data_IF_842327551096
#
_entry.id   IF_842327551096
#
_cell.length_a   1.000
_cell.length_b   1.000
_cell.length_c   1.000
_cell.angle_alpha   90.00
_cell.angle_beta   90.00
_cell.angle_gamma   90.00
#
_symmetry.space_group_name_H-M   'P 1'
#
loop_
_entity.id
_entity.type
_entity.pdbx_description
1 polymer ?
#
# COMPACT_ATOMS: atom_id res chain seq x y z
N UNK A 1 23.45 17.47 29.59
CA UNK A 1 24.64 17.29 27.66
C UNK A 1 25.06 16.21 28.16
N UNK A 2 24.46 15.12 27.19
CA UNK A 2 24.83 13.73 27.32
C UNK A 2 25.30 13.61 25.40
N UNK A 3 26.42 13.10 24.97
CA UNK A 3 26.80 13.21 23.20
C UNK A 3 25.89 12.14 23.04
N UNK A 4 25.78 12.33 21.50
CA UNK A 4 25.14 11.19 21.08
C UNK A 4 26.28 10.59 20.19
N UNK A 5 26.90 9.65 20.89
CA UNK A 5 27.70 8.23 20.11
C UNK A 5 26.48 7.17 19.64
N UNK A 6 26.13 7.87 18.03
CA UNK A 6 26.49 6.51 17.44
C UNK A 6 26.81 6.71 16.04
N UNK A 7 28.60 6.22 16.28
CA UNK A 7 28.76 6.37 14.85
C UNK A 7 28.39 5.83 13.50
N UNK A 8 28.35 6.89 12.68
CA UNK A 8 28.83 6.01 10.92
C UNK A 8 29.22 4.73 10.66
N UNK A 9 28.87 3.81 11.23
CA UNK A 9 29.92 2.41 10.51
C UNK A 9 28.83 1.83 9.07
N UNK A 10 28.61 2.66 7.84
CA UNK A 10 27.94 2.52 6.68
C UNK A 10 28.60 0.63 6.28
N UNK A 11 27.90 0.10 7.19
CA UNK A 11 28.25 -1.50 6.33
C UNK A 11 27.43 -1.51 5.31
N UNK A 12 28.32 -1.16 4.22
CA UNK A 12 28.50 -1.59 3.13
C UNK A 12 27.50 -2.42 2.22
N UNK A 13 26.30 -2.11 2.20
CA UNK A 13 25.14 -2.98 0.94
C UNK A 13 26.32 -3.17 -0.14
N UNK A 14 26.91 -4.29 -0.45
CA UNK A 14 27.42 -4.61 -1.29
C UNK A 14 27.15 -6.25 -1.47
N UNK A 15 26.24 -7.07 -1.19
CA UNK A 15 25.92 -8.52 -1.81
C UNK A 15 26.07 -8.68 -3.36
N UNK A 16 27.50 -8.91 -3.65
CA UNK A 16 27.69 -8.69 -5.52
C UNK A 16 26.17 -10.09 -5.75
N UNK A 17 25.03 -9.67 -5.85
CA UNK A 17 24.20 -11.11 -6.58
C UNK A 17 23.81 -10.53 -8.09
N UNK A 18 24.51 -9.92 -8.76
CA UNK A 18 24.42 -9.38 -9.79
C UNK A 18 24.47 -10.53 -10.97
N UNK A 19 25.20 -11.57 -10.26
CA UNK A 19 25.13 -12.74 -11.44
C UNK A 19 24.17 -14.20 -11.79
N UNK A 20 22.90 -13.83 -10.81
CA UNK A 20 21.69 -14.53 -10.80
C UNK A 20 20.81 -14.24 -11.43
N UNK A 21 21.20 -12.54 -11.58
CA UNK A 21 19.57 -11.46 -12.04
C UNK A 21 20.04 -11.90 -13.50
N UNK A 22 21.26 -11.49 -13.68
CA UNK A 22 21.57 -11.28 -15.20
C UNK A 22 21.26 -12.88 -15.97
N UNK A 23 21.01 -14.23 -15.40
CA UNK A 23 20.83 -15.19 -16.19
C UNK A 23 19.37 -15.57 -16.30
N UNK A 24 18.87 -15.36 -15.19
CA UNK A 24 17.20 -15.34 -15.53
C UNK A 24 16.52 -14.02 -16.14
N UNK A 25 17.11 -12.79 -16.81
CA UNK A 25 16.62 -11.67 -17.17
C UNK A 25 17.18 -12.21 -19.18
N UNK A 26 18.04 -12.87 -19.11
CA UNK A 26 18.46 -13.26 -20.33
C UNK A 26 17.68 -14.86 -20.83
N UNK A 27 17.07 -15.35 -19.92
CA UNK A 27 15.34 -16.48 -20.49
C UNK A 27 14.23 -16.31 -20.76
N UNK A 28 14.18 -14.74 -20.10
CA UNK A 28 13.03 -14.22 -20.13
C UNK A 28 12.60 -14.22 -21.94
N UNK A 29 13.85 -13.63 -22.60
CA UNK A 29 13.96 -13.51 -24.20
C UNK A 29 14.29 -14.64 -25.11
N UNK A 30 13.60 -15.65 -24.24
CA UNK A 30 13.76 -17.27 -25.45
C UNK A 30 12.23 -17.84 -25.06
N UNK A 31 11.34 -17.52 -24.48
CA UNK A 31 10.64 -17.75 -24.11
C UNK A 31 8.96 -17.50 -24.85
N UNK A 32 8.32 -18.62 -25.96
CA UNK A 32 7.27 -18.18 -26.73
C UNK A 32 5.99 -18.22 -25.63
N UNK A 33 6.18 -18.51 -24.42
CA UNK A 33 4.97 -19.20 -23.73
C UNK A 33 4.37 -18.20 -22.35
N UNK A 34 3.33 -17.12 -22.61
CA UNK A 34 3.17 -16.51 -22.02
C UNK A 34 3.03 -16.59 -20.45
N UNK A 35 2.32 -17.96 -20.15
CA UNK A 35 2.54 -18.40 -18.85
C UNK A 35 4.25 -18.43 -17.92
N UNK A 36 4.27 -19.09 -18.85
CA UNK A 36 6.25 -19.05 -18.13
C UNK A 36 6.88 -17.61 -18.03
N UNK A 37 6.52 -17.16 -18.66
CA UNK A 37 7.32 -15.66 -18.71
C UNK A 37 6.26 -14.95 -17.63
N UNK A 38 5.68 -15.00 -17.43
CA UNK A 38 4.72 -14.39 -15.81
C UNK A 38 5.11 -14.71 -14.70
N UNK A 39 5.32 -16.08 -14.92
CA UNK A 39 5.66 -17.18 -13.19
C UNK A 39 7.16 -16.45 -13.20
N UNK A 40 7.78 -16.69 -14.33
CA UNK A 40 9.45 -16.25 -13.98
C UNK A 40 9.87 -14.26 -14.09
N UNK A 41 8.75 -14.13 -14.46
CA UNK A 41 8.94 -12.49 -14.05
C UNK A 41 8.44 -12.30 -12.28
N UNK A 42 7.34 -12.86 -11.89
CA UNK A 42 6.88 -12.87 -10.48
C UNK A 42 8.00 -13.35 -9.69
N UNK A 43 8.83 -14.21 -9.92
CA UNK A 43 10.18 -14.70 -9.17
C UNK A 43 11.35 -13.38 -9.22
N UNK A 44 11.63 -12.86 -10.42
CA UNK A 44 12.43 -12.29 -10.74
C UNK A 44 12.35 -10.43 -9.93
N UNK A 45 10.97 -10.45 -9.75
CA UNK A 45 10.59 -9.52 -9.17
C UNK A 45 10.72 -9.73 -7.39
N UNK A 46 10.56 -10.79 -7.16
CA UNK A 46 10.77 -10.88 -5.93
C UNK A 46 12.13 -11.13 -5.50
N UNK A 47 13.03 -11.73 -6.33
CA UNK A 47 14.54 -11.59 -6.12
C UNK A 47 15.43 -10.60 -6.34
N UNK A 48 15.46 -9.67 -7.09
CA UNK A 48 15.43 -8.02 -7.57
C UNK A 48 15.03 -7.27 -6.64
N UNK A 49 13.50 -7.57 -5.79
CA UNK A 49 12.61 -6.45 -4.76
C UNK A 49 13.79 -6.39 -3.67
N UNK A 50 14.47 -5.34 -3.67
CA UNK A 50 15.06 -5.10 -2.17
C UNK A 50 14.50 -4.86 -0.87
N UNK A 51 14.55 -5.43 0.08
CA UNK A 51 13.83 -4.45 1.55
C UNK A 51 14.52 -3.58 1.77
N UNK A 52 13.49 -2.20 1.52
CA UNK A 52 14.05 -1.23 2.22
C UNK A 52 13.55 -1.18 3.57
N UNK A 53 14.28 -0.45 4.38
CA UNK A 53 13.98 -0.34 6.18
C UNK A 53 14.10 1.07 6.30
N UNK A 54 13.01 1.16 6.90
CA UNK A 54 12.49 2.67 7.48
C UNK A 54 13.27 2.56 8.97
N UNK A 55 14.72 3.62 9.42
CA UNK A 55 15.08 3.66 10.70
C UNK A 55 14.03 5.05 11.42
N UNK A 56 13.19 4.76 12.45
CA UNK A 56 12.68 5.86 13.28
C UNK A 56 13.65 6.32 14.44
N UNK A 57 13.87 7.37 14.45
CA UNK A 57 14.77 8.24 15.19
C UNK A 57 13.53 8.96 16.67
N UNK A 58 13.85 8.61 17.89
CA UNK A 58 13.43 9.47 18.75
C UNK A 58 14.64 9.63 20.38
N UNK A 59 14.17 10.55 21.04
CA UNK A 59 14.97 10.84 21.90
C UNK A 59 13.61 10.33 23.34
N UNK A 60 12.71 9.69 23.28
CA UNK A 60 12.36 8.94 24.33
C UNK A 60 11.54 7.45 23.85
N UNK A 61 11.64 6.64 24.57
CA UNK A 61 10.98 5.18 24.36
C UNK A 61 9.63 5.56 23.83
N UNK A 62 8.43 6.49 24.58
CA UNK A 62 7.22 6.53 24.20
C UNK A 62 7.14 7.71 22.75
N UNK A 63 8.28 8.13 22.53
CA UNK A 63 8.02 8.82 21.57
C UNK A 63 8.74 8.29 20.26
N UNK A 64 9.22 7.24 20.40
CA UNK A 64 9.55 6.20 19.22
C UNK A 64 8.43 5.49 19.08
N UNK A 65 7.61 5.11 19.98
CA UNK A 65 6.67 4.12 19.63
C UNK A 65 5.65 4.77 18.96
N UNK A 66 5.29 5.81 19.37
CA UNK A 66 3.83 6.59 18.49
C UNK A 66 4.38 7.49 16.95
N UNK A 67 5.65 7.32 17.10
CA UNK A 67 6.51 7.59 15.23
C UNK A 67 6.35 6.24 14.29
N UNK A 68 6.60 5.21 15.24
CA UNK A 68 6.81 3.64 14.44
C UNK A 68 4.90 3.80 14.32
N UNK A 69 3.99 3.57 14.94
CA UNK A 69 2.37 3.84 14.84
C UNK A 69 2.17 4.37 13.83
N UNK A 70 2.25 5.56 13.61
CA UNK A 70 2.24 7.18 12.90
C UNK A 70 2.55 6.41 11.10
N UNK A 71 4.10 5.96 11.20
CA UNK A 71 4.72 5.36 10.48
C UNK A 71 4.02 4.00 9.26
N UNK A 72 3.84 3.23 10.43
CA UNK A 72 2.74 1.99 9.66
C UNK A 72 1.60 2.28 9.23
N UNK A 73 0.63 3.70 9.68
CA UNK A 73 -0.97 3.89 8.96
C UNK A 73 -0.19 4.77 7.71
N UNK A 74 0.39 5.47 7.78
CA UNK A 74 0.56 6.18 6.99
C UNK A 74 1.15 5.52 5.49
N UNK A 75 2.16 4.33 5.85
CA UNK A 75 2.26 2.86 4.76
C UNK A 75 1.28 2.72 4.42
N UNK A 76 0.36 1.75 5.49
CA UNK A 76 -1.01 1.04 4.38
C UNK A 76 -1.65 2.19 4.18
N UNK A 77 -1.91 3.67 4.47
CA UNK A 77 -2.89 4.17 3.66
C UNK A 77 -2.47 4.45 2.34
N UNK A 78 -0.69 4.90 2.51
CA UNK A 78 0.07 4.70 0.86
C UNK A 78 -0.44 3.83 -0.19
N UNK A 79 -0.55 2.54 0.29
CA UNK A 79 -0.62 0.83 -0.08
C UNK A 79 -2.21 0.67 -0.50
N UNK A 80 -3.43 1.61 0.68
CA UNK A 80 -4.53 1.06 -0.33
C UNK A 80 -4.87 2.14 -1.16
N UNK A 81 -4.49 3.76 -1.50
CA UNK A 81 -4.62 4.66 -1.46
C UNK A 81 -3.63 4.53 -3.13
N UNK A 82 -2.54 3.63 -3.53
CA UNK A 82 -2.05 2.94 -4.76
C UNK A 82 -3.34 2.07 -5.56
N UNK A 83 -3.84 1.37 -4.74
CA UNK A 83 -4.84 0.22 -5.22
C UNK A 83 -6.17 0.46 -5.86
N UNK A 84 -6.62 1.60 -4.89
CA UNK A 84 -7.81 1.99 -5.08
C UNK A 84 -8.04 3.39 -5.58
N UNK A 85 -7.10 3.84 -5.39
CA UNK A 85 -7.24 5.61 -5.77
C UNK A 85 -7.08 6.51 -4.75
N UNK A 86 -7.44 7.88 -4.52
CA UNK A 86 -7.65 9.01 -3.87
C UNK A 86 -9.05 9.10 -3.75
N UNK A 87 -9.98 10.00 -2.85
CA UNK A 87 -10.56 10.90 -3.15
C UNK A 87 -11.41 11.87 -1.88
N UNK A 88 -11.96 13.10 -2.21
CA UNK A 88 -11.72 13.97 -1.04
C UNK A 88 -12.22 13.67 0.30
N UNK A 89 -11.36 14.24 0.60
CA UNK A 89 -11.39 13.83 2.53
C UNK A 89 -12.63 14.36 2.91
N UNK A 90 -12.55 14.48 4.48
CA UNK A 90 -13.66 15.20 5.34
C UNK A 90 -15.25 15.23 5.45
N UNK A 91 -15.58 13.71 4.78
CA UNK A 91 -16.93 13.54 4.41
C UNK A 91 -17.28 13.84 3.21
N UNK A 92 -16.62 14.54 2.19
CA UNK A 92 -17.24 15.34 0.70
C UNK A 92 -17.46 14.14 -0.01
N UNK A 93 -16.42 13.38 0.28
CA UNK A 93 -16.95 12.03 -0.97
C UNK A 93 -18.29 11.52 -0.56
N UNK A 94 -18.39 11.41 0.56
CA UNK A 94 -20.02 10.39 1.16
C UNK A 94 -21.07 11.35 0.81
N UNK A 95 -20.75 13.19 0.81
CA UNK A 95 -22.38 13.88 0.42
C UNK A 95 -22.26 13.69 -0.63
N UNK A 96 -21.14 13.56 -1.80
CA UNK A 96 -21.41 13.39 -3.72
C UNK A 96 -21.98 11.79 -3.64
N UNK A 97 -21.67 11.00 -2.87
CA UNK A 97 -22.50 9.44 -3.08
C UNK A 97 -24.09 9.85 -2.73
N UNK A 98 -24.38 10.34 -1.82
CA UNK A 98 -25.81 10.27 -1.06
C UNK A 98 -26.95 10.99 -2.55
N UNK A 99 -26.32 12.23 -3.39
CA UNK A 99 -26.94 12.41 -4.37
C UNK A 99 -27.49 11.30 -5.54
N UNK A 100 -26.15 9.99 -5.62
CA UNK A 100 -26.41 8.80 -6.24
C UNK A 100 -27.19 7.86 -5.68
N UNK A 101 -27.34 8.17 -4.42
CA UNK A 101 -28.66 6.65 -3.68
C UNK A 101 -30.33 6.79 -4.28
N UNK A 102 -30.17 8.45 -4.62
CA UNK A 102 -31.95 8.03 -4.83
C UNK A 102 -31.81 7.58 -6.29
N UNK A 103 -31.01 7.38 -7.39
CA UNK A 103 -31.24 6.56 -8.90
C UNK A 103 -31.05 5.35 -8.28
N UNK A 104 -30.14 4.81 -7.25
CA UNK A 104 -30.36 3.08 -6.90
C UNK A 104 -31.65 2.73 -5.88
N UNK A 105 -32.01 3.43 -5.02
CA UNK A 105 -33.14 3.48 -5.05
C UNK A 105 -34.09 2.71 -5.80
N UNK A 106 -34.48 3.74 -6.90
CA UNK A 106 -35.87 3.57 -8.01
C UNK A 106 -35.51 2.34 -9.00
N UNK A 107 -34.07 1.74 -8.10
CA UNK A 107 -33.80 0.36 -9.31
C UNK A 107 -34.31 -0.83 -8.55
N UNK A 108 -34.10 -0.49 -7.43
CA UNK A 108 -34.78 -1.58 -6.26
C UNK A 108 -36.03 -2.30 -6.31
N UNK A 109 -36.28 -3.45 -6.42
CA UNK A 109 -38.19 -3.45 -5.95
C UNK A 109 -38.57 -3.76 -5.16
N UNK A 110 -37.52 -4.63 -3.93
CA UNK A 110 -38.00 -5.06 -3.01
C UNK A 110 -38.07 -3.75 -1.82
N UNK A 111 -39.36 -3.75 -0.62
CA UNK A 111 -39.80 -2.82 0.06
C UNK A 111 -38.41 -2.68 0.96
N UNK A 112 -37.86 -3.83 1.83
CA UNK A 112 -37.39 -3.83 2.64
C UNK A 112 -35.83 -3.28 2.80
N UNK A 113 -35.42 -2.89 1.12
CA UNK A 113 -34.15 -2.65 0.62
C UNK A 113 -33.52 -1.29 0.37
N UNK A 114 -35.12 -1.02 0.12
CA UNK A 114 -35.50 0.67 0.43
C UNK A 114 -35.05 1.28 1.39
N UNK A 115 -35.90 0.58 2.35
CA UNK A 115 -35.65 1.46 3.69
C UNK A 115 -34.72 1.20 4.21
N UNK A 116 -33.45 0.19 3.94
CA UNK A 116 -31.98 -0.04 3.69
C UNK A 116 -31.43 1.36 3.31
N UNK A 117 -31.65 1.42 2.22
CA UNK A 117 -30.97 2.27 1.46
C UNK A 117 -31.37 4.13 2.14
N UNK A 118 -32.35 4.12 2.66
CA UNK A 118 -32.98 5.58 3.34
C UNK A 118 -32.28 5.46 4.64
N UNK A 119 -31.80 4.09 5.23
CA UNK A 119 -30.92 4.64 6.60
C UNK A 119 -29.77 4.81 6.28
N UNK A 120 -29.17 4.54 4.97
CA UNK A 120 -27.51 4.58 5.16
C UNK A 120 -27.36 5.95 4.55
N UNK A 121 -29.04 6.60 3.83
CA UNK A 121 -29.02 8.17 3.65
C UNK A 121 -29.39 9.25 4.65
N UNK A 122 -29.20 8.69 5.71
CA UNK A 122 -30.06 9.92 6.80
C UNK A 122 -28.94 9.61 8.05
N UNK A 123 -28.69 8.43 8.68
CA UNK A 123 -27.77 8.38 9.85
C UNK A 123 -26.12 7.86 9.79
N UNK A 124 -25.25 9.66 9.95
CA UNK A 124 -24.78 9.77 10.25
C UNK A 124 -24.23 11.29 10.78
#
# INVERSE_FOLDING_TARGET
MVPPQTSLSQSSASVSHGGLCQKNVVNLTETDNAALSRKLSERIAKLSGGVAVIKVGAHTETELEDRKLRIEDAKNATFAAMDEGIVPGGGATYIHLLEQISSIKNSMEDENEKIVADIVAKDW
#
